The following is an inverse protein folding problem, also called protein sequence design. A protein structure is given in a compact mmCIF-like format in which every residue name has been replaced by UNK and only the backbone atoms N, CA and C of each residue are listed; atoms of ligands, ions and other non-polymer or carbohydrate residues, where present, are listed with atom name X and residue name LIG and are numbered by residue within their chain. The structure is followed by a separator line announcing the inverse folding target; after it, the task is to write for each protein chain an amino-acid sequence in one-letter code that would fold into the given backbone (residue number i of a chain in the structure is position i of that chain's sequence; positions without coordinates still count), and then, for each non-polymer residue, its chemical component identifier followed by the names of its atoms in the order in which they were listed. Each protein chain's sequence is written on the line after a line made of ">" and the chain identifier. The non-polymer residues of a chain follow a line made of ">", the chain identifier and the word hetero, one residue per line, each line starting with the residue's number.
data_IF_767027947498
#
_entry.id   IF_767027947498
#
_cell.length_a   1.000
_cell.length_b   1.000
_cell.length_c   1.000
_cell.angle_alpha   90.00
_cell.angle_beta   90.00
_cell.angle_gamma   90.00
#
_symmetry.space_group_name_H-M   'P 1'
#
loop_
_entity.id
_entity.type
_entity.pdbx_description
1 polymer ?
#
# COMPACT_ATOMS: atom_id res chain seq x y z
N UNK A 1 -24.59 15.21 -3.31
CA UNK A 1 -26.07 14.39 -3.68
C UNK A 1 -25.99 13.28 -4.99
N UNK A 2 -27.15 12.33 -5.34
CA UNK A 2 -26.92 11.32 -5.97
C UNK A 2 -28.21 11.45 -6.60
N UNK A 3 -28.46 10.87 -8.21
CA UNK A 3 -29.32 10.50 -8.98
C UNK A 3 -30.21 9.90 -8.24
N UNK A 4 -30.98 9.81 -8.17
CA UNK A 4 -32.30 8.37 -7.31
C UNK A 4 -32.22 7.29 -8.72
N UNK A 5 -32.50 8.12 -9.85
CA UNK A 5 -32.69 6.96 -11.26
C UNK A 5 -31.52 6.04 -11.40
N UNK A 6 -30.16 6.27 -11.63
CA UNK A 6 -28.90 6.06 -11.66
C UNK A 6 -27.73 5.91 -10.92
N UNK A 7 -27.93 6.13 -9.66
CA UNK A 7 -27.14 6.11 -8.50
C UNK A 7 -25.59 6.89 -9.04
N UNK A 8 -25.55 7.94 -9.95
CA UNK A 8 -24.55 8.96 -10.69
C UNK A 8 -24.77 10.34 -9.09
N UNK A 9 -23.30 10.41 -8.72
CA UNK A 9 -22.44 11.35 -7.79
C UNK A 9 -23.11 12.37 -8.72
N UNK A 10 -23.49 13.47 -7.64
CA UNK A 10 -23.78 14.12 -8.30
C UNK A 10 -23.43 15.98 -7.69
N UNK A 11 -22.83 16.96 -8.34
CA UNK A 11 -22.55 18.34 -7.85
C UNK A 11 -23.67 19.19 -7.26
N UNK A 12 -23.91 19.98 -6.63
CA UNK A 12 -25.06 21.26 -6.63
C UNK A 12 -25.16 22.29 -7.97
N UNK A 13 -24.11 22.07 -8.71
CA UNK A 13 -24.35 23.01 -9.86
C UNK A 13 -25.10 22.12 -11.01
N UNK A 14 -25.30 21.15 -11.01
CA UNK A 14 -26.00 20.37 -11.93
C UNK A 14 -27.62 20.44 -12.08
N UNK A 15 -27.99 20.83 -12.72
CA UNK A 15 -29.76 20.92 -13.58
C UNK A 15 -30.07 19.45 -13.59
N UNK A 16 -29.54 18.68 -14.32
CA UNK A 16 -29.63 17.43 -14.99
C UNK A 16 -28.86 16.54 -14.20
N UNK A 17 -29.01 15.16 -14.21
CA UNK A 17 -27.45 14.45 -14.29
C UNK A 17 -27.24 14.08 -15.91
N UNK A 18 -25.99 14.34 -15.73
CA UNK A 18 -25.00 14.43 -16.96
C UNK A 18 -25.31 12.99 -17.10
N UNK A 19 -25.39 11.88 -16.90
CA UNK A 19 -25.40 10.21 -16.84
C UNK A 19 -26.67 9.76 -17.72
N UNK A 20 -27.69 10.37 -17.00
CA UNK A 20 -29.23 9.47 -17.55
C UNK A 20 -29.95 11.01 -17.86
N UNK A 21 -29.87 12.27 -18.18
CA UNK A 21 -30.67 13.02 -18.03
C UNK A 21 -31.87 13.73 -16.83
N UNK A 22 -31.90 12.86 -16.12
CA UNK A 22 -32.99 12.80 -15.11
C UNK A 22 -32.84 14.44 -14.23
N UNK A 23 -33.90 14.92 -14.50
CA UNK A 23 -33.72 16.36 -13.87
C UNK A 23 -33.62 16.33 -12.29
N UNK A 24 -33.17 18.13 -11.70
CA UNK A 24 -32.65 18.01 -10.40
C UNK A 24 -33.77 17.82 -9.19
N UNK A 25 -35.48 17.79 -9.71
CA UNK A 25 -36.01 17.21 -8.67
C UNK A 25 -36.22 15.78 -7.92
N UNK A 26 -35.13 15.21 -8.67
CA UNK A 26 -35.37 13.80 -8.27
C UNK A 26 -33.53 13.24 -7.77
N UNK A 27 -33.12 14.51 -7.47
CA UNK A 27 -32.19 14.50 -6.53
C UNK A 27 -32.09 14.02 -5.13
N UNK A 28 -31.73 13.18 -4.37
CA UNK A 28 -31.56 13.01 -3.07
C UNK A 28 -29.97 13.55 -2.44
N UNK A 29 -30.19 13.22 -0.97
CA UNK A 29 -29.32 13.71 -0.23
C UNK A 29 -29.12 12.61 0.74
N UNK A 30 -27.82 11.62 0.97
CA UNK A 30 -27.93 10.84 1.77
C UNK A 30 -28.33 11.10 3.23
N UNK A 31 -29.22 10.70 3.75
CA UNK A 31 -29.35 10.98 4.86
C UNK A 31 -28.73 10.51 6.18
N UNK A 32 -27.95 11.35 6.61
CA UNK A 32 -26.98 11.63 7.49
C UNK A 32 -27.06 10.49 8.65
N UNK A 33 -28.02 9.86 8.24
CA UNK A 33 -27.96 8.68 9.98
C UNK A 33 -28.26 7.16 8.86
N UNK A 34 -28.39 7.22 7.72
CA UNK A 34 -29.07 6.02 7.43
C UNK A 34 -27.93 5.71 5.67
N UNK A 35 -26.45 6.59 5.55
CA UNK A 35 -25.64 5.68 4.96
C UNK A 35 -25.33 4.57 5.02
N UNK A 36 -25.84 3.09 4.46
CA UNK A 36 -25.37 2.15 5.02
C UNK A 36 -23.49 2.07 4.91
N UNK A 37 -23.77 1.70 6.51
CA UNK A 37 -22.46 1.58 6.93
C UNK A 37 -21.36 0.66 6.03
N UNK A 38 -20.43 1.03 4.95
CA UNK A 38 -19.82 0.27 3.97
C UNK A 38 -19.70 -0.94 5.32
N UNK A 39 -19.74 -2.24 4.68
CA UNK A 39 -19.08 -3.55 5.59
C UNK A 39 -17.87 -3.40 5.54
N UNK A 40 -17.10 -2.59 6.50
CA UNK A 40 -15.55 -2.34 6.44
C UNK A 40 -15.34 -1.12 6.96
N UNK A 41 -16.49 -0.70 7.76
CA UNK A 41 -16.26 0.60 8.73
C UNK A 41 -15.48 0.15 10.63
N UNK A 42 -13.97 -0.39 10.21
CA UNK A 42 -12.84 -0.42 10.56
C UNK A 42 -12.12 -0.14 10.23
N UNK A 43 -12.12 0.57 9.23
CA UNK A 43 -11.39 1.15 8.37
C UNK A 43 -11.26 2.85 9.32
N UNK A 44 -10.11 2.99 9.59
CA UNK A 44 -9.27 4.41 9.90
C UNK A 44 -9.81 5.41 9.03
N UNK A 45 -10.68 6.55 10.40
CA UNK A 45 -11.51 7.38 9.48
C UNK A 45 -9.96 8.20 8.83
N UNK A 46 -9.45 7.96 8.16
CA UNK A 46 -8.73 8.59 7.12
C UNK A 46 -9.14 10.21 6.62
N UNK A 47 -9.58 10.46 6.36
CA UNK A 47 -10.22 11.75 6.36
C UNK A 47 -9.88 12.87 7.75
N UNK A 48 -10.67 12.27 8.67
CA UNK A 48 -10.62 13.11 9.84
C UNK A 48 -9.07 13.48 10.54
N UNK A 49 -8.12 11.87 10.01
CA UNK A 49 -7.18 11.64 9.97
C UNK A 49 -6.29 11.87 9.64
N UNK A 50 -6.55 13.00 8.12
CA UNK A 50 -5.65 13.48 7.19
C UNK A 50 -4.35 14.90 7.69
N UNK A 51 -4.36 15.18 9.16
CA UNK A 51 -2.84 15.59 9.40
C UNK A 51 -2.23 14.73 9.75
N UNK A 52 -2.87 13.83 10.46
CA UNK A 52 -1.85 12.44 10.89
C UNK A 52 -0.95 11.92 10.07
N UNK A 53 -1.51 11.92 8.44
CA UNK A 53 -1.34 11.01 7.67
C UNK A 53 -0.35 11.84 7.35
N UNK A 54 -0.88 13.47 6.50
CA UNK A 54 0.18 14.41 6.12
C UNK A 54 1.91 14.04 6.81
N UNK A 55 1.55 14.54 8.35
CA UNK A 55 2.50 13.97 9.05
C UNK A 55 3.70 13.25 9.31
N UNK A 56 2.80 11.25 8.67
CA UNK A 56 3.63 10.43 8.38
C UNK A 56 3.99 10.43 7.32
N UNK A 57 3.60 10.45 6.19
CA UNK A 57 4.27 10.89 4.70
C UNK A 57 5.23 11.45 4.91
N UNK A 58 5.35 13.09 5.18
CA UNK A 58 6.39 13.56 5.26
C UNK A 58 6.00 14.47 3.79
N UNK A 59 7.49 14.95 2.94
CA UNK A 59 7.41 16.39 2.58
C UNK A 59 6.45 15.95 0.58
N UNK A 60 6.32 14.63 0.69
CA UNK A 60 5.66 13.97 -0.66
C UNK A 60 4.26 13.90 -0.23
N UNK A 61 3.70 14.26 0.77
CA UNK A 61 2.53 14.01 1.09
C UNK A 61 0.53 14.68 0.75
N UNK A 62 1.31 15.97 -0.41
CA UNK A 62 -0.11 16.08 -1.58
C UNK A 62 0.00 15.53 -2.09
N UNK A 63 1.55 14.92 -2.95
CA UNK A 63 1.17 13.50 -4.37
C UNK A 63 0.47 12.22 -3.80
N UNK A 64 0.66 11.47 -2.46
CA UNK A 64 -0.20 10.40 -2.03
C UNK A 64 -1.60 10.93 -1.83
N UNK A 65 -2.06 12.38 -0.66
CA UNK A 65 -3.02 12.49 -1.16
C UNK A 65 -4.02 12.65 -1.96
N UNK A 66 -3.29 12.93 -3.05
CA UNK A 66 -4.13 12.77 -4.46
C UNK A 66 -4.29 11.57 -4.91
N UNK A 67 -3.22 11.21 -4.70
CA UNK A 67 -3.33 9.81 -5.66
C UNK A 67 -4.04 8.95 -4.36
N UNK A 68 -4.75 8.73 -3.18
CA UNK A 68 -4.89 8.40 -2.65
C UNK A 68 -6.61 8.90 -2.39
N UNK A 69 -6.91 9.73 -3.44
CA UNK A 69 -8.76 10.22 -3.51
C UNK A 69 -9.24 11.11 -2.38
N UNK A 70 -8.03 11.64 -1.67
CA UNK A 70 -8.71 13.18 -0.84
C UNK A 70 -9.03 13.88 -1.50
N UNK A 71 -8.86 14.64 -2.74
CA UNK A 71 -9.06 15.62 -3.52
C UNK A 71 -10.83 15.42 -4.13
N UNK A 72 -10.88 13.62 -4.50
CA UNK A 72 -12.20 13.49 -4.87
C UNK A 72 -13.05 12.79 -4.09
N UNK A 73 -13.11 13.18 -2.51
CA UNK A 73 -13.87 12.24 -1.28
C UNK A 73 -13.57 11.01 -1.43
N UNK A 74 -12.99 10.32 -2.37
CA UNK A 74 -12.97 9.00 -1.66
C UNK A 74 -12.20 7.77 -0.69
N UNK A 75 -11.14 9.15 -0.30
CA UNK A 75 -9.84 8.58 0.51
C UNK A 75 -9.98 6.92 0.35
N UNK A 76 -9.98 6.35 -0.33
CA UNK A 76 -8.96 5.12 -0.53
C UNK A 76 -8.60 5.03 -2.07
N UNK A 77 -7.41 4.36 -2.23
CA UNK A 77 -6.65 4.67 -2.95
C UNK A 77 -7.49 3.92 -4.19
N UNK A 78 -6.90 4.03 -5.64
CA UNK A 78 -7.42 3.42 -6.54
C UNK A 78 -6.14 2.56 -7.02
N UNK A 79 -6.63 1.46 -7.46
CA UNK A 79 -5.22 1.20 -7.82
C UNK A 79 -4.83 1.37 -9.19
N UNK A 80 -3.58 1.72 -8.99
CA UNK A 80 -2.77 2.62 -10.29
C UNK A 80 -1.27 1.89 -10.10
N UNK A 81 -0.65 2.85 -11.34
CA UNK A 81 0.86 3.45 -11.17
C UNK A 81 1.99 3.51 -10.31
N UNK A 82 3.18 2.67 -9.64
CA UNK A 82 4.16 2.93 -9.08
C UNK A 82 5.04 2.85 -9.45
N UNK A 83 6.12 4.02 -10.18
CA UNK A 83 7.39 3.41 -10.62
C UNK A 83 8.35 3.92 -9.76
N UNK A 84 8.14 4.12 -8.22
CA UNK A 84 9.31 3.84 -7.32
C UNK A 84 9.17 2.15 -7.29
N UNK A 85 7.74 1.33 -6.59
CA UNK A 85 7.54 0.50 -6.33
C UNK A 85 8.00 -0.44 -7.78
N UNK A 86 7.79 -0.39 -8.96
CA UNK A 86 7.94 -0.82 -10.17
C UNK A 86 9.42 -1.20 -10.36
N UNK A 87 10.51 -0.16 -10.55
CA UNK A 87 11.90 -0.30 -10.25
C UNK A 87 12.14 -0.99 -9.49
N UNK A 88 12.13 -0.67 -7.99
CA UNK A 88 12.63 -0.79 -6.88
C UNK A 88 12.10 -1.88 -6.28
N UNK A 89 10.69 -2.76 -6.33
CA UNK A 89 10.55 -3.64 -5.85
C UNK A 89 10.29 -3.52 -4.12
N UNK A 90 10.93 -4.91 -3.72
CA UNK A 90 11.42 -4.91 -1.88
C UNK A 90 12.10 -4.15 -2.05
N UNK A 91 13.23 -3.25 -1.90
CA UNK A 91 13.92 -1.70 -1.69
C UNK A 91 12.77 -0.75 -1.51
N UNK A 92 11.60 -0.49 -2.45
CA UNK A 92 10.87 0.20 -2.34
C UNK A 92 10.38 0.26 -0.95
N UNK A 93 9.89 -0.92 -0.37
CA UNK A 93 9.13 -1.39 0.94
C UNK A 93 9.93 -0.89 1.92
N UNK A 94 11.51 -1.31 2.25
CA UNK A 94 12.87 -0.75 2.83
C UNK A 94 12.21 0.72 2.86
N UNK A 95 12.33 1.37 1.97
CA UNK A 95 12.75 2.97 1.78
C UNK A 95 11.27 3.24 2.65
N UNK A 96 10.28 3.04 2.64
CA UNK A 96 8.96 3.56 2.86
C UNK A 96 8.65 2.49 4.22
N UNK A 97 9.97 1.96 5.01
CA UNK A 97 9.44 1.28 5.95
C UNK A 97 8.63 0.65 6.54
N UNK A 98 8.47 0.33 5.30
CA UNK A 98 7.19 -1.18 5.26
C UNK A 98 7.55 -2.75 5.64
N UNK A 99 8.26 -2.76 6.65
CA UNK A 99 8.91 -3.81 6.66
C UNK A 99 8.02 -5.19 6.96
N UNK A 100 7.00 -5.13 7.34
CA UNK A 100 6.02 -6.45 7.45
C UNK A 100 5.93 -6.80 6.04
N UNK A 101 5.36 -6.00 4.86
CA UNK A 101 4.73 -6.26 3.58
C UNK A 101 6.25 -6.73 3.44
N UNK A 102 7.76 -6.24 3.63
CA UNK A 102 8.52 -6.05 3.03
C UNK A 102 9.57 -7.79 3.38
N UNK A 103 9.41 -8.30 4.49
CA UNK A 103 9.32 -9.51 5.08
C UNK A 103 8.48 -10.64 4.21
N UNK A 104 6.86 -10.43 4.07
CA UNK A 104 6.32 -10.97 3.12
C UNK A 104 6.60 -11.30 1.83
N UNK A 105 7.34 -10.43 1.42
CA UNK A 105 8.13 -10.28 -0.56
C UNK A 105 8.93 -11.10 -0.10
N UNK A 106 9.84 -11.32 0.95
CA UNK A 106 11.17 -12.27 1.27
C UNK A 106 11.09 -13.44 1.28
N UNK A 107 9.70 -13.57 2.20
CA UNK A 107 9.25 -14.81 2.75
C UNK A 107 8.88 -16.02 1.14
N UNK A 108 7.80 -15.49 0.31
CA UNK A 108 7.57 -15.79 -0.91
C UNK A 108 8.76 -15.98 -2.07
N UNK A 109 9.32 -15.21 -2.21
CA UNK A 109 10.83 -15.26 -2.50
C UNK A 109 11.82 -16.40 -2.54
N UNK A 110 11.62 -16.98 -0.95
CA UNK A 110 12.40 -17.87 -0.50
C UNK A 110 11.69 -18.85 -0.64
N UNK A 111 10.17 -18.91 -0.75
CA UNK A 111 9.26 -20.10 -1.08
C UNK A 111 9.92 -20.71 -2.48
N UNK A 112 9.59 -19.50 -3.50
CA UNK A 112 9.76 -19.38 -5.00
C UNK A 112 11.18 -20.42 -5.08
N UNK A 113 12.41 -19.62 -4.50
CA UNK A 113 13.57 -20.28 -4.38
C UNK A 113 13.63 -21.76 -4.18
N UNK A 114 12.87 -22.09 -2.87
CA UNK A 114 12.87 -23.57 -2.57
C UNK A 114 12.18 -24.46 -3.39
N UNK A 115 11.35 -24.14 -3.74
CA UNK A 115 10.11 -25.11 -4.62
C UNK A 115 11.40 -25.34 -5.93
N UNK A 116 11.80 -24.12 -7.25
CA UNK A 116 12.48 -24.39 -8.24
C UNK A 116 14.19 -24.72 -7.94
N UNK A 117 14.41 -24.96 -6.59
CA UNK A 117 15.86 -25.61 -6.49
C UNK A 117 15.40 -27.16 -6.24
N UNK A 118 14.76 -27.36 -5.66
CA UNK A 118 13.96 -28.91 -5.68
C UNK A 118 13.19 -29.49 -6.84
N UNK A 119 13.11 -28.80 -7.70
CA UNK A 119 12.42 -29.28 -9.21
C UNK A 119 13.51 -30.28 -10.10
N UNK A 120 13.30 -31.00 -10.62
CA UNK A 120 14.00 -31.91 -11.70
C UNK A 120 14.21 -30.68 -12.29
N UNK A 121 12.93 -30.27 -13.33
CA UNK A 121 13.45 -29.07 -14.53
C UNK A 121 14.21 -27.90 -13.69
N UNK A 122 15.49 -27.58 -13.92
CA UNK A 122 16.00 -26.01 -13.76
C UNK A 122 14.93 -25.46 -14.78
N UNK A 123 14.06 -24.95 -15.03
CA UNK A 123 14.18 -23.67 -15.60
C UNK A 123 14.24 -22.33 -15.19
N UNK A 124 15.16 -22.03 -15.77
CA UNK A 124 15.63 -20.56 -15.15
C UNK A 124 14.66 -19.38 -15.72
N UNK A 125 14.07 -19.84 -16.64
CA UNK A 125 12.66 -19.03 -16.89
C UNK A 125 12.08 -19.28 -15.89
N UNK A 126 11.57 -19.77 -14.99
CA UNK A 126 10.51 -19.98 -14.13
C UNK A 126 10.70 -18.48 -13.44
N UNK A 127 12.11 -18.39 -12.58
CA UNK A 127 12.53 -17.01 -12.15
C UNK A 127 12.88 -16.62 -12.66
N UNK A 128 12.90 -16.23 -13.64
CA UNK A 128 12.91 -14.89 -14.13
C UNK A 128 11.53 -14.26 -14.58
N UNK A 129 10.38 -15.27 -15.06
CA UNK A 129 9.20 -14.65 -15.03
C UNK A 129 8.77 -14.66 -13.64
N UNK A 130 8.78 -14.76 -13.06
CA UNK A 130 8.18 -14.49 -11.31
C UNK A 130 9.15 -13.18 -10.37
N UNK A 131 10.21 -12.94 -11.01
CA UNK A 131 10.48 -11.63 -10.89
C UNK A 131 10.18 -10.73 -11.82
N UNK A 132 9.64 -10.33 -13.17
CA UNK A 132 9.05 -9.60 -13.58
C UNK A 132 7.36 -9.59 -13.21
N UNK A 133 7.06 -10.42 -13.13
CA UNK A 133 5.52 -10.89 -12.35
C UNK A 133 5.67 -9.86 -11.31
N UNK A 134 6.94 -9.97 -10.24
CA UNK A 134 6.64 -9.54 -8.95
C UNK A 134 6.99 -7.59 -9.10
N UNK A 135 7.71 -7.29 -10.00
CA UNK A 135 8.18 -6.10 -10.49
C UNK A 135 6.83 -5.16 -11.13
N UNK A 136 5.69 -6.14 -11.84
CA UNK A 136 4.82 -5.50 -12.29
C UNK A 136 3.65 -5.49 -11.00
N UNK A 137 3.36 -6.42 -10.44
CA UNK A 137 2.27 -6.69 -8.84
C UNK A 137 3.15 -4.89 -7.97
N UNK A 138 3.93 -5.15 -7.87
CA UNK A 138 5.28 -3.68 -7.32
C UNK A 138 4.29 -2.67 -7.36
N UNK A 139 4.49 -2.46 -8.91
CA UNK A 139 4.30 -1.47 -9.55
C UNK A 139 2.87 -1.10 -9.40
N UNK A 140 1.86 -1.90 -9.90
CA UNK A 140 0.45 -1.77 -9.79
C UNK A 140 -0.17 -1.31 -8.26
N UNK A 141 0.23 -2.36 -7.49
CA UNK A 141 -0.22 -2.02 -6.01
C UNK A 141 0.57 -1.76 -4.90
N UNK A 142 1.79 -0.88 -5.62
CA UNK A 142 2.77 -0.13 -4.56
C UNK A 142 2.17 0.62 -3.84
N UNK A 143 1.29 1.79 -4.55
CA UNK A 143 0.47 2.89 -3.58
C UNK A 143 -0.48 2.64 -2.69
N UNK A 144 -1.26 1.08 -2.94
CA UNK A 144 -2.32 0.79 -2.05
C UNK A 144 -1.38 0.03 -1.13
N UNK A 145 -0.50 -0.11 -1.06
CA UNK A 145 0.41 -1.34 -0.01
C UNK A 145 0.64 -0.59 0.91
N UNK A 146 1.24 1.41 0.30
CA UNK A 146 1.64 1.77 0.89
C UNK A 146 0.79 2.80 1.73
N UNK A 147 -0.46 2.93 1.26
CA UNK A 147 -1.75 3.33 2.00
C UNK A 147 -1.90 2.77 3.14
N UNK A 148 -2.01 1.25 2.99
CA UNK A 148 -2.56 0.72 3.78
C UNK A 148 -1.79 0.64 4.96
N UNK A 149 -0.13 0.26 4.85
CA UNK A 149 0.43 0.54 5.85
C UNK A 149 0.83 1.62 6.64
N UNK A 150 0.47 2.57 5.91
CA UNK A 150 0.54 4.43 6.71
C UNK A 150 -1.03 4.45 7.31
N UNK A 151 -1.90 3.95 7.14
CA UNK A 151 -3.20 4.30 7.71
C UNK A 151 -3.34 3.32 8.95
N UNK A 152 -2.81 1.93 8.79
CA UNK A 152 -2.84 0.80 10.09
C UNK A 152 -2.19 1.68 11.24
N UNK A 153 -0.57 2.07 10.67
CA UNK A 153 0.35 2.62 11.62
C UNK A 153 -0.27 4.28 12.23
N UNK A 154 -0.76 5.06 11.40
CA UNK A 154 -1.55 5.80 12.30
C UNK A 154 -2.62 5.71 12.96
N UNK A 155 -3.46 4.84 12.51
CA UNK A 155 -4.66 4.92 13.47
C UNK A 155 -3.58 4.14 15.01
N UNK A 156 -2.75 3.12 14.61
CA UNK A 156 -2.36 2.83 15.83
C UNK A 156 -1.70 4.00 16.98
N UNK A 157 -1.05 5.02 16.26
CA UNK A 157 -0.37 6.04 17.21
C UNK A 157 -1.15 6.81 17.87
N UNK A 158 -2.44 7.08 16.73
CA UNK A 158 -3.68 7.99 17.67
C UNK A 158 -4.09 7.28 18.24
N UNK A 159 -4.76 5.84 18.54
CA UNK A 159 -5.12 5.17 19.59
C UNK A 159 -4.41 4.91 20.34
N UNK A 160 -2.97 4.85 20.27
CA UNK A 160 -2.29 5.03 21.62
C UNK A 160 -1.98 5.74 22.84
N UNK A 161 -1.90 5.59 24.18
CA UNK A 161 -1.82 6.76 25.32
C UNK A 161 -0.77 7.17 25.11
N UNK A 162 -0.98 9.11 25.57
CA UNK A 162 -0.04 9.58 25.45
C UNK A 162 -0.08 10.94 24.84
N UNK A 163 0.27 12.41 25.30
CA UNK A 163 0.43 13.54 24.80
C UNK A 163 0.39 13.53 23.27
N UNK A 164 -0.27 14.68 22.81
CA UNK A 164 -0.45 15.16 21.31
C UNK A 164 0.71 14.77 20.67
N UNK A 165 2.29 15.90 21.25
CA UNK A 165 3.50 16.24 21.00
C UNK A 165 3.88 15.20 20.94
N UNK A 166 3.84 13.97 21.63
CA UNK A 166 4.78 12.71 21.78
C UNK A 166 3.81 11.91 20.44
N UNK A 167 2.63 11.92 20.11
CA UNK A 167 1.96 11.39 19.06
C UNK A 167 2.69 11.69 17.44
N UNK A 168 2.52 13.15 17.45
CA UNK A 168 3.49 14.11 16.34
C UNK A 168 4.61 13.32 15.98
N UNK A 169 5.68 13.55 17.08
CA UNK A 169 6.80 13.24 17.22
C UNK A 169 6.82 11.47 16.61
N UNK A 170 6.32 11.07 17.30
CA UNK A 170 6.29 9.25 16.46
C UNK A 170 5.42 9.16 15.36
N UNK A 171 4.75 9.89 14.61
CA UNK A 171 4.43 9.86 13.85
C UNK A 171 5.48 10.48 12.25
N UNK A 172 6.40 11.62 12.94
CA UNK A 172 6.97 11.98 12.34
C UNK A 172 8.19 10.82 12.08
N UNK A 173 8.36 10.23 13.07
CA UNK A 173 9.59 9.33 13.45
C UNK A 173 9.59 7.78 12.62
N UNK A 174 8.26 7.26 12.71
CA UNK A 174 8.07 5.86 11.97
C UNK A 174 7.57 6.49 10.42
N UNK A 175 7.50 7.12 10.21
CA UNK A 175 6.76 7.70 8.74
C UNK A 175 7.88 8.43 7.66
N UNK A 176 7.99 8.60 6.45
CA UNK A 176 8.95 9.16 5.86
C UNK A 176 9.46 8.08 4.97
N UNK A 177 10.81 8.52 4.89
CA UNK A 177 11.54 7.79 3.57
C UNK A 177 12.68 7.58 4.83
N UNK A 178 13.41 6.38 4.21
CA UNK A 178 15.09 6.32 4.95
C UNK A 178 16.03 5.14 4.08
N UNK A 179 16.91 5.84 3.84
CA UNK A 179 17.93 4.97 2.32
C UNK A 179 19.01 4.25 3.49
N UNK A 180 19.29 4.60 4.24
CA UNK A 180 19.99 3.25 4.97
C UNK A 180 19.07 2.07 5.28
N UNK A 181 17.56 2.65 5.50
CA UNK A 181 16.86 0.86 5.66
C UNK A 181 17.13 0.01 4.26
N UNK A 182 17.62 0.83 3.02
CA UNK A 182 17.53 0.60 1.62
C UNK A 182 18.95 -0.53 1.78
N UNK A 183 19.89 0.06 2.67
CA UNK A 183 21.44 -0.66 2.70
C UNK A 183 20.91 -1.67 3.62
N UNK A 184 20.32 -1.67 4.57
CA UNK A 184 19.67 -2.77 5.80
C UNK A 184 18.80 -4.08 4.91
N UNK A 185 18.16 -3.50 3.90
CA UNK A 185 17.52 -4.54 3.26
C UNK A 185 18.61 -5.33 2.17
N UNK A 186 19.58 -4.58 1.37
CA UNK A 186 20.34 -5.33 1.09
C UNK A 186 21.11 -6.15 1.47
N UNK A 187 21.31 -5.83 2.30
CA UNK A 187 22.41 -6.29 3.12
C UNK A 187 21.90 -7.87 3.51
N UNK A 188 20.70 -7.30 4.20
CA UNK A 188 19.91 -8.91 4.40
C UNK A 188 19.40 -9.93 3.26
N UNK A 189 19.11 -9.59 2.29
CA UNK A 189 18.63 -10.17 0.95
C UNK A 189 20.14 -10.84 0.46
N UNK A 190 21.15 -10.26 0.33
CA UNK A 190 22.43 -11.06 0.45
C UNK A 190 22.95 -11.79 1.35
N UNK A 191 22.43 -11.26 2.41
CA UNK A 191 23.20 -12.31 3.79
C UNK A 191 22.41 -14.12 3.56
N UNK A 192 21.26 -13.50 2.83
CA UNK A 192 20.33 -14.53 3.30
C UNK A 192 20.15 -15.98 2.08
N UNK A 193 20.34 -15.07 1.07
CA UNK A 193 21.75 -15.92 -0.41
C UNK A 193 22.39 -16.69 -0.15
N UNK A 194 22.76 -15.95 0.36
CA UNK A 194 24.64 -16.66 0.93
C UNK A 194 24.88 -17.77 1.96
N UNK A 195 23.28 -17.43 2.91
CA UNK A 195 23.40 -18.16 3.58
C UNK A 195 22.89 -19.95 3.17
N UNK A 196 21.26 -19.92 1.83
CA UNK A 196 20.98 -20.52 1.45
C UNK A 196 21.88 -21.50 0.22
N UNK A 197 22.43 -20.81 0.25
CA UNK A 197 23.32 -21.14 -1.35
C UNK A 197 24.55 -22.05 -0.44
N UNK A 198 24.90 -21.90 0.68
CA UNK A 198 25.97 -22.46 1.58
C UNK A 198 25.37 -23.77 2.40
N UNK A 199 23.59 -23.58 2.65
CA UNK A 199 23.34 -24.61 3.50
C UNK A 199 22.67 -26.03 2.34
N UNK A 200 22.55 -25.37 0.61
CA UNK A 200 22.56 -26.15 -0.38
C UNK A 200 23.72 -26.74 -0.66
N UNK A 201 25.07 -26.46 -0.49
CA UNK A 201 26.09 -26.91 -1.03
C UNK A 201 26.54 -27.58 0.19
N UNK A 202 26.16 -27.86 1.08
CA UNK A 202 26.37 -28.67 2.88
C UNK A 202 25.63 -30.00 2.38
N UNK A 203 24.36 -29.69 2.22
CA UNK A 203 23.51 -31.15 1.88
C UNK A 203 24.20 -32.13 0.50
N UNK A 204 24.51 -31.39 -0.48
CA UNK A 204 24.69 -32.02 -1.56
C UNK A 204 26.33 -32.53 -1.35
N UNK A 205 27.10 -32.20 -0.79
CA UNK A 205 28.57 -33.06 -0.36
C UNK A 205 28.29 -34.31 -0.82
N UNK A 206 29.25 -35.40 -1.10
CA UNK A 206 29.13 -36.60 -1.27
C UNK A 206 30.02 -37.01 -0.20
N UNK A 207 29.07 -37.48 1.07
CA UNK A 207 29.54 -38.73 1.96
C UNK A 207 31.03 -39.24 1.34
#
# INVERSE_FOLDING_TARGET
>A
MYCTNCGFLLEATFRACPKCGTKRAAFDYPDENTAPEAPGAAFFNARENVSALQLFIGPKQGKYLTKWGYADNSAVPKIGWNWGAFFFSYYWLWYRKMYKTAFAFLGIWLGIYLISFGSVYHFDGFYFIAYLITFFLSGIFGDYLYFNSAARKVEQILLSDGEPALKEARLKKKGGVSSINVLAGLLLFFLLQLLLEWFIIFIHQPV
#
